data_IF_987168379099
#
_entry.id   IF_987168379099
#
_cell.length_a   1.000
_cell.length_b   1.000
_cell.length_c   1.000
_cell.angle_alpha   90.00
_cell.angle_beta   90.00
_cell.angle_gamma   90.00
#
_symmetry.space_group_name_H-M   'P 1'
#
loop_
_entity.id
_entity.type
_entity.pdbx_description
1 polymer ?
#
# COMPACT_ATOMS: atom_id res chain seq x y z
N UNK A 1 -10.78 -21.42 -23.02
CA UNK A 1 -9.25 -19.71 -23.73
C UNK A 1 -9.27 -19.29 -22.09
N UNK A 2 -8.03 -19.68 -21.81
CA UNK A 2 -7.61 -18.86 -20.48
C UNK A 2 -7.09 -17.28 -20.96
N UNK A 3 -7.84 -16.71 -20.29
CA UNK A 3 -7.63 -15.33 -20.71
C UNK A 3 -5.72 -15.15 -20.17
N UNK A 4 -5.12 -14.88 -21.39
CA UNK A 4 -3.74 -14.48 -21.06
C UNK A 4 -3.69 -13.67 -19.56
N UNK A 5 -3.03 -13.58 -18.68
CA UNK A 5 -3.11 -12.67 -17.35
C UNK A 5 -2.56 -11.68 -18.38
N UNK A 6 -3.23 -10.42 -18.32
CA UNK A 6 -2.81 -8.94 -18.68
C UNK A 6 -0.87 -8.77 -17.81
N UNK A 7 -0.48 -8.77 -18.47
CA UNK A 7 1.22 -8.89 -17.92
C UNK A 7 1.65 -8.12 -17.13
N UNK A 8 1.75 -8.87 -15.78
CA UNK A 8 1.97 -8.30 -14.41
C UNK A 8 3.04 -6.92 -14.66
N UNK A 9 3.64 -6.66 -15.79
CA UNK A 9 4.66 -5.66 -16.05
C UNK A 9 3.77 -4.51 -16.53
N UNK A 10 3.02 -4.58 -16.87
CA UNK A 10 2.33 -3.10 -17.04
C UNK A 10 1.73 -2.52 -15.52
N UNK A 11 2.08 -2.80 -14.09
CA UNK A 11 1.97 -2.66 -13.18
C UNK A 11 3.54 -1.81 -12.86
N UNK A 12 4.65 -1.93 -13.65
CA UNK A 12 5.67 -1.10 -13.29
C UNK A 12 5.84 0.00 -13.55
N UNK A 13 4.99 0.59 -14.91
CA UNK A 13 5.30 2.13 -15.04
C UNK A 13 4.36 2.92 -13.56
N UNK A 14 3.42 2.19 -13.43
CA UNK A 14 2.54 2.64 -12.28
C UNK A 14 3.15 2.70 -10.59
N UNK A 15 3.95 1.25 -10.42
CA UNK A 15 4.40 1.66 -9.32
C UNK A 15 5.58 2.83 -9.10
N UNK A 16 6.46 2.60 -10.14
CA UNK A 16 7.25 4.17 -10.55
C UNK A 16 6.60 5.21 -10.17
N UNK A 17 5.61 5.49 -10.99
CA UNK A 17 4.30 6.62 -11.03
C UNK A 17 4.21 7.07 -9.49
N UNK A 18 4.24 6.06 -8.34
CA UNK A 18 3.57 6.15 -6.98
C UNK A 18 4.96 6.79 -6.34
N UNK A 19 5.85 5.81 -6.72
CA UNK A 19 7.26 6.65 -5.96
C UNK A 19 7.65 7.79 -6.49
N UNK A 20 7.23 8.06 -7.62
CA UNK A 20 7.60 9.82 -8.06
C UNK A 20 6.70 11.04 -7.46
N UNK A 21 5.23 10.16 -6.87
CA UNK A 21 4.61 10.91 -6.53
C UNK A 21 4.69 11.30 -4.80
N UNK A 22 5.51 9.74 -4.05
CA UNK A 22 5.87 10.03 -2.54
C UNK A 22 7.09 10.82 -2.27
N UNK A 23 7.86 10.42 -3.57
CA UNK A 23 9.09 11.50 -3.30
C UNK A 23 8.81 13.25 -3.41
N UNK A 24 7.19 13.38 -4.13
CA UNK A 24 6.67 14.67 -4.58
C UNK A 24 6.36 15.27 -3.40
N UNK A 25 5.68 14.50 -2.48
CA UNK A 25 5.09 14.50 -1.45
C UNK A 25 6.20 15.02 -0.46
N UNK A 26 7.31 13.97 -0.18
CA UNK A 26 8.20 14.44 0.80
C UNK A 26 8.53 15.35 0.36
N UNK A 27 9.18 16.05 -0.26
CA UNK A 27 9.86 17.26 -0.88
C UNK A 27 8.76 18.72 -0.41
N UNK A 28 7.38 18.07 -0.61
CA UNK A 28 6.54 19.78 -0.36
C UNK A 28 6.37 19.65 1.14
N UNK A 29 6.55 18.55 1.87
CA UNK A 29 6.31 18.43 3.41
C UNK A 29 7.74 18.95 3.63
N UNK A 30 8.78 18.56 3.34
CA UNK A 30 10.20 19.13 3.65
C UNK A 30 10.10 20.51 3.54
N UNK A 31 9.48 20.91 2.42
CA UNK A 31 9.72 22.51 2.14
C UNK A 31 9.01 23.39 2.93
N UNK A 32 7.11 22.83 3.40
CA UNK A 32 6.49 23.58 4.25
C UNK A 32 6.65 23.13 5.80
N UNK A 33 7.43 22.12 6.17
CA UNK A 33 7.20 22.25 7.74
C UNK A 33 8.86 22.40 8.06
N UNK A 34 9.55 22.46 7.23
CA UNK A 34 11.07 23.09 7.66
C UNK A 34 11.75 22.03 8.43
N UNK A 35 11.99 20.64 8.18
CA UNK A 35 11.92 19.84 8.77
C UNK A 35 13.05 19.07 7.90
N UNK A 36 14.00 18.60 8.52
CA UNK A 36 14.98 17.88 7.37
C UNK A 36 14.64 16.85 6.62
N UNK A 37 14.71 16.73 5.07
CA UNK A 37 15.16 15.53 4.27
C UNK A 37 15.38 14.10 4.99
N UNK A 38 16.35 13.92 5.47
CA UNK A 38 16.99 13.55 6.61
C UNK A 38 16.77 12.87 7.98
N UNK A 39 15.58 13.53 8.26
CA UNK A 39 15.27 13.58 9.83
C UNK A 39 14.83 12.12 9.21
N UNK A 40 14.38 11.75 11.10
CA UNK A 40 14.06 10.79 11.91
C UNK A 40 12.55 10.88 12.03
N UNK A 41 11.87 12.15 11.37
CA UNK A 41 10.36 12.26 11.44
C UNK A 41 9.31 11.75 10.99
N UNK A 42 8.10 10.82 11.90
CA UNK A 42 7.68 9.91 11.63
C UNK A 42 6.87 10.20 10.02
N UNK A 43 6.25 11.24 9.44
CA UNK A 43 6.14 11.84 7.96
C UNK A 43 7.38 11.43 7.58
N UNK A 44 8.48 11.81 7.67
CA UNK A 44 9.60 11.09 6.35
C UNK A 44 9.64 9.63 6.76
N UNK A 45 9.90 9.05 7.82
CA UNK A 45 10.11 7.67 7.83
C UNK A 45 8.87 6.95 7.01
N UNK A 46 7.19 7.14 7.15
CA UNK A 46 6.47 6.70 6.65
C UNK A 46 6.43 6.70 5.25
N UNK A 47 6.93 8.04 4.34
CA UNK A 47 6.49 7.92 3.11
C UNK A 47 8.14 7.52 2.32
N UNK A 48 9.46 7.51 3.42
CA UNK A 48 10.42 6.53 2.90
C UNK A 48 10.21 5.09 2.83
N UNK A 49 9.42 4.98 3.52
CA UNK A 49 9.28 3.07 4.02
C UNK A 49 8.01 2.80 2.85
N UNK A 50 6.95 3.76 2.40
CA UNK A 50 6.41 3.46 1.40
C UNK A 50 6.72 3.46 0.21
N UNK A 51 8.08 4.49 -0.38
CA UNK A 51 8.66 4.61 -1.42
C UNK A 51 9.96 3.35 -1.28
N UNK A 52 10.30 2.59 -0.28
CA UNK A 52 11.09 1.67 -0.50
C UNK A 52 10.49 0.56 -0.85
N UNK A 53 9.40 0.27 -0.16
CA UNK A 53 8.64 -0.78 -0.30
C UNK A 53 7.82 -1.41 -1.77
N UNK A 54 7.71 0.24 -2.35
CA UNK A 54 6.78 0.25 -3.38
C UNK A 54 7.77 0.19 -4.36
N UNK A 55 9.09 0.50 -4.33
CA UNK A 55 10.36 0.16 -5.27
C UNK A 55 10.56 -1.46 -5.49
N UNK A 56 10.84 -1.57 -4.21
CA UNK A 56 11.44 -3.60 -4.08
C UNK A 56 10.08 -4.24 -5.04
N UNK A 57 8.90 -3.92 -4.76
CA UNK A 57 7.80 -4.75 -4.63
C UNK A 57 7.90 -4.52 -6.64
N UNK A 58 8.45 -3.63 -7.11
CA UNK A 58 8.47 -3.13 -8.70
C UNK A 58 9.90 -4.20 -9.24
N UNK A 59 10.96 -3.87 -8.35
CA UNK A 59 12.19 -4.43 -8.71
C UNK A 59 12.35 -5.57 -8.69
N UNK A 60 10.85 -6.77 -7.96
CA UNK A 60 11.11 -7.84 -7.46
C UNK A 60 10.41 -8.51 -9.03
N UNK A 61 9.03 -7.90 -9.16
CA UNK A 61 8.11 -7.99 -10.35
C UNK A 61 9.18 -8.21 -11.46
N UNK A 62 9.98 -6.96 -11.72
CA UNK A 62 10.74 -6.81 -12.85
C UNK A 62 12.59 -7.50 -12.58
N UNK A 63 12.96 -8.17 -11.57
CA UNK A 63 13.86 -9.63 -11.44
C UNK A 63 13.37 -10.85 -11.97
N UNK A 64 11.97 -11.57 -11.49
CA UNK A 64 11.38 -12.39 -11.83
C UNK A 64 10.97 -12.22 -13.37
N UNK A 65 10.59 -11.57 -14.27
CA UNK A 65 10.46 -11.16 -15.19
C UNK A 65 11.57 -11.15 -16.32
N UNK A 66 12.88 -10.94 -15.72
CA UNK A 66 14.19 -10.91 -16.62
C UNK A 66 14.38 -12.22 -16.24
N UNK A 67 14.32 -13.09 -15.03
CA UNK A 67 14.73 -14.39 -15.43
C UNK A 67 14.27 -15.33 -15.73
N UNK A 68 12.86 -15.30 -15.74
CA UNK A 68 11.87 -16.18 -16.48
C UNK A 68 12.34 -15.75 -18.13
N UNK A 69 12.43 -14.50 -18.91
CA UNK A 69 13.84 -14.16 -20.32
C UNK A 69 14.29 -14.33 -20.59
N UNK A 70 16.13 -14.88 -19.20
CA UNK A 70 16.70 -15.06 -19.78
C UNK A 70 16.48 -16.90 -19.87
N UNK A 71 15.79 -17.76 -19.24
CA UNK A 71 15.48 -19.03 -19.75
C UNK A 71 14.60 -19.26 -20.83
N UNK A 72 14.42 -18.16 -21.60
CA UNK A 72 13.70 -18.28 -22.80
C UNK A 72 14.44 -18.70 -23.68
N UNK A 73 14.74 -19.09 -25.01
CA UNK A 73 15.45 -19.17 -25.74
C UNK A 73 14.69 -19.54 -27.26
N UNK A 74 15.15 -18.90 -28.18
CA UNK A 74 14.30 -18.85 -29.47
C UNK A 74 12.59 -18.95 -29.06
N UNK A 75 11.84 -18.45 -27.87
CA UNK A 75 10.55 -18.69 -27.95
C UNK A 75 10.51 -19.88 -26.94
N UNK A 76 11.14 -20.57 -27.07
CA UNK A 76 11.00 -21.66 -26.16
C UNK A 76 11.55 -21.76 -24.46
N UNK A 77 10.32 -21.94 -23.43
CA UNK A 77 10.70 -21.38 -22.24
C UNK A 77 11.31 -23.06 -21.60
N UNK A 78 12.77 -22.51 -20.82
CA UNK A 78 13.15 -23.62 -20.07
C UNK A 78 12.71 -23.48 -18.61
N UNK A 79 11.59 -24.45 -18.58
CA UNK A 79 10.97 -24.62 -17.22
C UNK A 79 11.61 -24.96 -16.00
N UNK A 80 12.49 -25.91 -16.37
CA UNK A 80 13.27 -27.04 -15.34
C UNK A 80 14.53 -25.80 -14.77
N UNK A 81 15.00 -25.04 -15.91
CA UNK A 81 15.86 -24.28 -15.73
C UNK A 81 15.67 -23.07 -14.61
N UNK A 82 14.66 -22.40 -14.94
CA UNK A 82 13.45 -21.35 -14.50
C UNK A 82 13.45 -21.96 -12.92
N UNK A 83 13.03 -22.96 -12.65
CA UNK A 83 12.33 -23.52 -11.27
C UNK A 83 13.48 -23.91 -10.75
N UNK A 84 14.43 -24.33 -10.86
CA UNK A 84 16.17 -24.25 -10.28
C UNK A 84 16.58 -23.10 -9.75
N UNK A 85 16.64 -22.08 -11.01
CA UNK A 85 17.36 -20.81 -10.34
C UNK A 85 16.53 -20.23 -9.20
N UNK A 86 14.80 -20.42 -9.52
CA UNK A 86 14.20 -19.60 -8.16
C UNK A 86 14.24 -20.54 -6.99
N UNK A 87 14.58 -21.41 -7.03
CA UNK A 87 14.82 -22.71 -5.82
C UNK A 87 13.21 -23.15 -5.28
N UNK A 88 11.91 -23.18 -6.11
CA UNK A 88 11.35 -23.20 -5.69
C UNK A 88 10.04 -24.82 -5.06
N UNK A 89 10.79 -25.62 -5.46
CA UNK A 89 10.51 -26.77 -4.86
C UNK A 89 9.12 -27.44 -5.35
N UNK A 90 8.49 -26.87 -6.31
CA UNK A 90 7.12 -26.58 -6.45
C UNK A 90 6.92 -26.52 -8.43
N UNK A 91 5.80 -26.77 -8.90
CA UNK A 91 5.41 -26.61 -10.53
C UNK A 91 5.27 -25.21 -10.50
N UNK A 92 5.46 -24.94 -12.21
CA UNK A 92 5.41 -23.74 -12.51
C UNK A 92 4.38 -22.71 -11.56
N UNK A 93 3.49 -23.22 -12.01
CA UNK A 93 1.90 -22.90 -11.86
C UNK A 93 1.80 -22.20 -10.03
N UNK A 94 2.14 -22.93 -9.39
CA UNK A 94 2.52 -23.22 -8.19
C UNK A 94 3.65 -22.10 -7.56
N UNK A 95 4.37 -21.91 -8.09
CA UNK A 95 6.24 -20.93 -8.00
C UNK A 95 5.16 -19.86 -8.66
N UNK A 96 4.75 -19.30 -9.16
CA UNK A 96 4.13 -18.23 -10.12
C UNK A 96 3.07 -17.55 -8.59
N UNK A 97 2.57 -18.48 -8.10
CA UNK A 97 1.56 -17.84 -7.20
C UNK A 97 2.30 -17.53 -6.13
N UNK A 98 2.58 -18.51 -5.47
CA UNK A 98 3.58 -18.46 -4.28
C UNK A 98 4.32 -17.02 -4.44
N UNK A 99 5.49 -16.59 -5.38
CA UNK A 99 5.77 -15.05 -5.51
C UNK A 99 5.39 -14.26 -5.74
N UNK A 100 4.16 -14.28 -6.12
CA UNK A 100 3.45 -12.99 -6.54
C UNK A 100 2.58 -12.97 -5.25
N UNK A 101 1.51 -13.81 -4.80
CA UNK A 101 0.90 -13.69 -3.88
C UNK A 101 1.27 -13.36 -2.30
N UNK A 102 2.56 -13.56 -2.38
CA UNK A 102 3.80 -13.23 -1.32
C UNK A 102 3.86 -11.82 -1.11
N UNK A 103 4.67 -11.92 -2.48
CA UNK A 103 4.83 -10.16 -2.55
C UNK A 103 3.95 -9.15 -2.49
N UNK A 104 2.32 -9.55 -3.05
CA UNK A 104 1.45 -8.61 -3.42
C UNK A 104 0.55 -8.96 -1.87
N UNK A 105 0.57 -9.96 -0.75
CA UNK A 105 -0.21 -9.61 0.49
C UNK A 105 0.43 -9.37 1.34
N UNK A 106 2.08 -9.56 1.13
CA UNK A 106 2.90 -8.75 2.26
C UNK A 106 3.24 -7.06 2.31
N UNK A 107 3.09 -7.03 0.36
CA UNK A 107 3.01 -5.40 0.34
C UNK A 107 2.06 -4.47 0.86
N UNK A 108 0.86 -5.02 0.59
CA UNK A 108 -0.61 -4.57 0.82
C UNK A 108 -0.58 -4.64 2.50
N UNK A 109 -0.02 -5.58 3.13
CA UNK A 109 -0.19 -5.21 4.55
C UNK A 109 0.73 -4.37 5.24
N UNK A 110 1.86 -4.50 4.76
CA UNK A 110 3.33 -3.66 4.86
C UNK A 110 2.58 -2.04 5.02
N UNK A 111 1.79 -1.66 3.50
CA UNK A 111 1.37 -0.63 2.98
C UNK A 111 0.70 0.29 4.24
N UNK A 112 -0.80 -0.66 4.44
CA UNK A 112 -1.64 -0.32 5.96
C UNK A 112 -0.94 -0.11 6.98
N UNK A 113 -0.31 -1.11 7.60
CA UNK A 113 0.66 -0.63 8.59
C UNK A 113 1.03 0.55 8.80
N UNK A 114 2.01 1.04 7.43
CA UNK A 114 2.56 1.91 7.82
C UNK A 114 1.83 3.43 7.31
N UNK A 115 0.79 3.55 7.34
CA UNK A 115 -0.18 4.71 7.11
C UNK A 115 -0.92 4.59 8.31
N UNK A 116 -1.57 3.16 9.04
CA UNK A 116 -1.78 3.27 10.47
C UNK A 116 -0.92 3.92 11.68
N UNK A 117 0.79 3.40 10.99
CA UNK A 117 1.63 3.91 12.50
C UNK A 117 1.54 5.73 12.18
N UNK A 118 1.79 5.89 10.94
CA UNK A 118 2.04 8.00 10.31
C UNK A 118 0.57 8.40 11.28
N UNK A 119 -0.51 8.09 11.11
CA UNK A 119 -1.56 8.31 11.52
C UNK A 119 -1.49 8.42 13.27
N UNK A 120 -0.98 7.36 13.60
CA UNK A 120 -1.22 6.77 15.17
C UNK A 120 -0.25 8.14 15.54
N UNK A 121 1.11 8.02 15.36
CA UNK A 121 2.23 9.33 15.79
C UNK A 121 2.02 10.55 15.02
N UNK A 122 1.12 10.96 13.88
CA UNK A 122 0.57 12.76 14.03
C UNK A 122 -0.38 12.96 15.42
N UNK A 123 -1.67 11.50 15.50
CA UNK A 123 -2.52 12.05 16.39
C UNK A 123 -1.81 12.31 17.87
N UNK A 124 -1.01 11.60 17.77
CA UNK A 124 -0.51 11.20 19.59
C UNK A 124 0.33 12.93 19.86
N UNK A 125 1.08 13.34 18.67
CA UNK A 125 2.10 14.43 18.91
C UNK A 125 0.81 15.96 18.65
N UNK A 126 -0.33 15.69 17.86
CA UNK A 126 -1.14 16.56 18.22
C UNK A 126 -2.11 16.62 19.86
N UNK A 127 -1.85 15.67 20.63
CA UNK A 127 -2.44 14.80 21.59
C UNK A 127 -4.32 14.62 21.30
N UNK A 128 -4.23 14.52 20.43
CA UNK A 128 -5.71 13.53 19.93
C UNK A 128 -5.60 12.32 20.23
N UNK A 129 -6.88 11.75 20.16
CA UNK A 129 -6.98 10.44 20.31
C UNK A 129 -8.43 10.07 19.67
N UNK A 130 -8.29 9.39 18.95
CA UNK A 130 -9.89 8.68 18.59
C UNK A 130 -10.69 7.99 19.38
N UNK A 131 -11.87 8.34 19.48
CA UNK A 131 -13.35 8.35 20.50
C UNK A 131 -13.67 6.87 20.91
N UNK A 132 -12.75 5.54 20.04
CA UNK A 132 -12.89 4.52 20.10
C UNK A 132 -11.37 4.04 19.34
N UNK A 133 -11.05 2.77 20.04
CA UNK A 133 -9.81 2.17 19.37
C UNK A 133 -9.90 1.39 17.71
N UNK A 134 -8.86 1.54 17.16
CA UNK A 134 -8.72 0.90 15.69
C UNK A 134 -8.98 1.61 14.51
N UNK A 135 -8.42 0.94 13.41
CA UNK A 135 -8.00 1.78 12.49
C UNK A 135 -9.12 2.52 11.93
N UNK A 136 -10.28 1.94 12.07
CA UNK A 136 -11.47 3.07 11.41
C UNK A 136 -11.33 4.25 12.27
N UNK A 137 -11.46 3.82 13.27
CA UNK A 137 -11.63 5.25 14.01
C UNK A 137 -10.24 6.23 14.29
N UNK A 138 -9.17 5.56 13.70
CA UNK A 138 -7.71 6.34 13.70
C UNK A 138 -8.31 7.32 12.40
N UNK A 139 -8.41 6.76 11.19
CA UNK A 139 -8.68 7.39 9.86
C UNK A 139 -9.83 8.35 9.80
N UNK A 140 -10.79 8.18 10.87
CA UNK A 140 -12.26 9.05 11.27
C UNK A 140 -11.49 10.73 11.68
N UNK A 141 -10.56 10.05 12.99
CA UNK A 141 -10.09 11.26 13.07
C UNK A 141 -9.10 12.12 12.54
N UNK A 142 -7.99 11.18 12.32
CA UNK A 142 -6.78 11.42 11.49
C UNK A 142 -7.51 13.16 10.48
N UNK A 143 -8.82 12.30 9.68
CA UNK A 143 -9.55 13.56 8.92
C UNK A 143 -9.84 14.42 9.38
N UNK A 144 -10.74 14.07 10.40
CA UNK A 144 -11.19 15.49 10.84
C UNK A 144 -10.32 16.30 11.43
N UNK A 145 -8.82 16.08 12.12
CA UNK A 145 -7.95 17.10 12.31
C UNK A 145 -7.62 18.17 11.42
N UNK A 146 -7.56 17.31 10.11
CA UNK A 146 -7.03 17.79 8.40
C UNK A 146 -8.33 18.64 8.48
N UNK A 147 -9.74 18.80 8.59
CA UNK A 147 -10.62 19.42 7.73
C UNK A 147 -10.86 18.75 6.54
N UNK A 148 -10.39 17.36 6.78
CA UNK A 148 -11.05 16.73 4.92
C UNK A 148 -12.23 16.06 5.14
N UNK A 149 -12.76 15.97 3.83
CA UNK A 149 -14.62 16.06 4.29
C UNK A 149 -14.38 14.72 4.12
N UNK A 150 -15.15 14.08 5.43
CA UNK A 150 -15.66 12.45 5.58
C UNK A 150 -16.79 11.97 4.60
N UNK A 151 -17.34 13.24 4.00
CA UNK A 151 -18.89 12.89 3.38
C UNK A 151 -18.20 12.26 1.74
N UNK A 152 -17.23 12.38 1.83
CA UNK A 152 -16.54 11.58 0.49
C UNK A 152 -16.55 10.29 0.86
N UNK A 153 -15.61 9.72 -0.18
CA UNK A 153 -14.96 8.14 -0.46
C UNK A 153 -13.61 8.34 0.41
N UNK A 154 -13.32 9.56 0.96
CA UNK A 154 -11.97 8.96 1.20
C UNK A 154 -11.47 8.27 2.87
N UNK A 155 -12.49 8.07 3.47
CA UNK A 155 -12.23 7.67 4.76
C UNK A 155 -12.64 5.69 3.93
N UNK A 156 -13.76 5.56 3.12
CA UNK A 156 -13.30 4.18 2.60
C UNK A 156 -12.16 3.97 2.05
N UNK A 157 -11.59 4.24 1.24
CA UNK A 157 -9.92 4.49 0.17
C UNK A 157 -9.13 4.08 1.52
N UNK A 158 -8.94 4.66 2.32
CA UNK A 158 -8.20 4.74 3.55
C UNK A 158 -8.57 3.30 3.93
N UNK A 159 -9.29 2.43 4.83
CA UNK A 159 -9.88 1.46 5.03
C UNK A 159 -9.83 0.27 4.20
N UNK A 160 -9.85 0.73 2.98
CA UNK A 160 -9.74 -0.46 2.09
C UNK A 160 -8.94 -1.37 2.22
N UNK A 161 -7.65 -1.20 2.61
CA UNK A 161 -6.57 -2.26 2.71
C UNK A 161 -6.75 -3.33 3.92
N UNK A 162 -7.47 -2.48 5.36
CA UNK A 162 -7.84 -3.23 6.27
C UNK A 162 -8.80 -4.24 5.87
N UNK A 163 -9.76 -3.46 5.11
CA UNK A 163 -10.74 -4.43 4.80
C UNK A 163 -10.14 -5.89 3.84
N UNK A 164 -9.55 -5.82 2.87
CA UNK A 164 -8.72 -6.73 1.91
C UNK A 164 -7.70 -7.51 3.04
N UNK A 165 -6.94 -7.20 3.97
CA UNK A 165 -5.97 -7.76 4.78
C UNK A 165 -6.57 -8.44 6.01
N UNK A 166 -8.42 -7.86 6.21
CA UNK A 166 -9.05 -8.48 7.50
C UNK A 166 -9.77 -9.80 6.52
N UNK A 167 -9.92 -10.21 5.03
CA UNK A 167 -10.78 -10.49 5.09
C UNK A 167 -10.06 -11.76 4.17
N UNK A 168 -8.82 -11.60 3.80
CA UNK A 168 -7.40 -12.42 3.19
C UNK A 168 -7.11 -13.40 4.61
N UNK A 169 -6.84 -12.50 5.79
CA UNK A 169 -7.03 -13.48 6.89
C UNK A 169 -7.90 -14.57 7.73
N UNK A 170 -9.37 -14.36 6.70
CA UNK A 170 -10.66 -14.91 7.39
C UNK A 170 -10.93 -16.15 5.82
N UNK A 171 -9.65 -16.38 5.37
CA UNK A 171 -9.71 -17.25 4.04
C UNK A 171 -10.69 -16.86 3.23
N UNK A 172 -9.67 -15.39 2.68
CA UNK A 172 -10.77 -14.55 1.93
C UNK A 172 -12.07 -14.31 2.16
N UNK A 173 -13.03 -14.39 3.11
CA UNK A 173 -14.02 -14.21 3.64
C UNK A 173 -14.19 -13.13 4.24
N UNK A 174 -14.94 -11.90 3.97
CA UNK A 174 -15.31 -10.43 4.60
C UNK A 174 -15.90 -10.66 5.76
N UNK A 175 -16.09 -10.30 7.13
CA UNK A 175 -17.17 -11.08 8.12
C UNK A 175 -17.19 -9.43 8.66
N UNK A 176 -16.93 -8.04 8.34
CA UNK A 176 -17.75 -7.12 9.04
C UNK A 176 -18.79 -6.49 8.11
N UNK A 177 -19.31 -5.33 8.17
CA UNK A 177 -20.45 -4.57 7.74
C UNK A 177 -20.05 -4.58 5.91
N UNK A 178 -21.23 -4.54 5.24
CA UNK A 178 -20.82 -4.43 3.66
C UNK A 178 -20.42 -2.95 3.18
N UNK A 179 -18.99 -2.99 2.60
CA UNK A 179 -18.65 -1.69 1.92
C UNK A 179 -18.23 -2.39 0.67
N UNK A 180 -18.83 -0.79 0.11
CA UNK A 180 -18.60 -0.78 -1.45
C UNK A 180 -17.60 0.87 -1.97
N UNK A 181 -17.02 0.62 -2.78
CA UNK A 181 -16.62 1.50 -3.08
C UNK A 181 -16.14 1.77 -4.76
N UNK A 182 -15.49 2.84 -5.18
CA UNK A 182 -15.31 2.46 -6.82
C UNK A 182 -14.50 3.84 -6.73
N UNK A 183 -13.09 3.50 -6.99
CA UNK A 183 -11.81 3.93 -7.41
C UNK A 183 -11.35 3.92 -8.62
N UNK A 184 -11.45 4.69 -9.65
CA UNK A 184 -11.28 5.19 -11.33
C UNK A 184 -12.66 4.40 -11.90
N UNK A 185 -12.15 3.43 -12.34
CA UNK A 185 -13.04 2.02 -13.25
C UNK A 185 -13.01 0.60 -12.47
N UNK A 186 -12.31 0.91 -10.87
CA UNK A 186 -12.35 -0.46 -10.26
C UNK A 186 -13.72 -0.53 -9.38
N UNK A 187 -13.94 -1.52 -9.09
CA UNK A 187 -14.87 -1.75 -7.80
C UNK A 187 -14.36 -2.82 -6.90
N UNK A 188 -14.42 -2.36 -5.68
CA UNK A 188 -14.26 -2.79 -4.29
C UNK A 188 -15.53 -3.42 -3.50
N UNK A 189 -15.85 -4.18 -3.63
CA UNK A 189 -16.95 -5.08 -3.14
C UNK A 189 -16.79 -6.13 -2.01
N UNK A 190 -17.41 -5.52 -0.19
CA UNK A 190 -16.75 -6.04 0.42
C UNK A 190 -18.19 -6.22 0.68
N UNK A 191 -18.71 -7.69 0.93
CA UNK A 191 -20.14 -8.29 1.04
C UNK A 191 -19.82 -9.30 2.46
N UNK A 192 -20.78 -8.86 3.65
CA UNK A 192 -20.61 -9.60 4.63
C UNK A 192 -20.69 -11.10 4.64
N UNK A 193 -19.89 -12.12 5.19
CA UNK A 193 -19.81 -13.55 4.85
C UNK A 193 -19.70 -14.11 3.67
N UNK A 194 -19.66 -13.46 2.64
CA UNK A 194 -18.84 -13.85 0.94
C UNK A 194 -17.54 -13.41 0.75
N UNK A 195 -17.04 -13.89 0.24
CA UNK A 195 -15.71 -14.06 -0.53
C UNK A 195 -15.40 -12.83 -1.28
N UNK A 196 -14.36 -12.14 -1.10
CA UNK A 196 -13.63 -11.07 -1.20
C UNK A 196 -12.89 -11.33 -3.36
N UNK A 197 -13.01 -10.71 -4.01
CA UNK A 197 -12.83 -10.88 -5.39
C UNK A 197 -12.05 -9.72 -5.87
N UNK A 198 -12.12 -8.42 -5.00
CA UNK A 198 -11.51 -7.38 -5.48
C UNK A 198 -9.62 -7.05 -4.95
N UNK A 199 -8.97 -8.38 -4.68
CA UNK A 199 -7.85 -8.73 -4.47
C UNK A 199 -6.74 -8.39 -5.20
N UNK A 200 -7.10 -8.79 -6.71
CA UNK A 200 -5.78 -8.64 -7.82
C UNK A 200 -4.81 -7.76 -7.19
N UNK A 201 -3.49 -7.73 -8.61
CA UNK A 201 -2.77 -6.31 -8.30
C UNK A 201 -3.07 -5.26 -8.47
N UNK A 202 -4.23 -5.19 -9.37
CA UNK A 202 -4.38 -4.32 -10.23
C UNK A 202 -5.09 -3.11 -8.99
N UNK A 203 -6.41 -3.94 -8.54
CA UNK A 203 -6.74 -3.33 -7.22
C UNK A 203 -5.92 -2.92 -6.18
N UNK A 204 -4.81 -3.68 -5.81
CA UNK A 204 -3.37 -3.26 -5.15
C UNK A 204 -3.01 -2.06 -5.27
N UNK A 205 -2.73 -1.76 -6.52
CA UNK A 205 -1.58 -0.71 -7.21
C UNK A 205 -3.13 0.48 -7.49
N UNK A 206 -4.28 0.45 -7.34
CA UNK A 206 -4.95 1.86 -7.83
C UNK A 206 -5.71 2.09 -6.25
N UNK A 207 -5.82 1.19 -5.32
CA UNK A 207 -6.02 1.60 -3.91
C UNK A 207 -4.76 2.06 -3.09
N UNK A 208 -4.00 2.04 -3.43
CA UNK A 208 -2.66 2.29 -2.93
C UNK A 208 -2.14 3.71 -3.64
N UNK A 209 -2.73 4.20 -5.30
CA UNK A 209 -2.65 5.36 -5.15
C UNK A 209 -3.87 6.12 -4.59
N UNK A 210 -4.43 5.48 -4.80
CA UNK A 210 -5.56 6.80 -3.98
C UNK A 210 -5.49 6.51 -2.62
N UNK A 211 -4.82 5.97 -1.83
CA UNK A 211 -4.34 6.04 -0.32
C UNK A 211 -3.45 7.27 -0.60
N UNK A 212 -2.02 6.86 -1.40
CA UNK A 212 -0.79 8.12 -1.84
C UNK A 212 -1.78 9.66 -1.86
N UNK A 213 -2.71 9.42 -2.43
CA UNK A 213 -3.27 10.98 -2.49
C UNK A 213 -4.05 11.96 -1.34
N UNK A 214 -4.58 10.62 -0.67
CA UNK A 214 -5.00 10.69 0.80
C UNK A 214 -4.01 11.40 1.80
N UNK A 215 -2.98 10.90 1.74
CA UNK A 215 -1.71 11.38 2.65
C UNK A 215 -1.01 12.55 2.34
N UNK A 216 -1.45 13.08 1.22
CA UNK A 216 -1.06 13.91 0.10
C UNK A 216 -2.15 15.22 1.15
N UNK A 217 -3.03 14.63 1.20
CA UNK A 217 -3.90 16.08 1.72
C UNK A 217 -3.79 16.19 2.98
N UNK A 218 -3.52 14.98 3.70
CA UNK A 218 -3.23 14.64 5.19
C UNK A 218 -1.88 15.73 5.59
N UNK A 219 -0.96 14.98 5.32
CA UNK A 219 0.38 15.83 5.42
C UNK A 219 0.67 17.19 4.61
N UNK A 220 -0.05 17.60 3.85
CA UNK A 220 -0.17 19.00 3.24
C UNK A 220 -1.44 19.70 3.79
N UNK A 221 -2.40 19.22 4.98
CA UNK A 221 -3.54 20.35 5.68
C UNK A 221 -2.28 21.06 6.38
N UNK A 222 -3.26 22.30 6.67
CA UNK A 222 -2.53 23.34 7.26
C UNK A 222 -2.13 22.97 8.81
N UNK A 223 -2.85 21.85 9.61
CA UNK A 223 -2.98 21.57 10.65
C UNK A 223 -1.19 20.44 10.96
N UNK A 224 -0.86 19.92 9.89
CA UNK A 224 0.62 19.09 10.11
C UNK A 224 1.33 20.06 9.27
N UNK A 225 1.23 20.56 8.51
CA UNK A 225 2.59 21.34 8.04
C UNK A 225 2.98 22.71 8.77
N UNK A 226 1.86 23.34 9.78
CA UNK A 226 2.62 24.07 10.76
C UNK A 226 3.07 23.50 11.93
N UNK A 227 3.19 21.73 12.15
CA UNK A 227 4.24 20.84 12.88
C UNK A 227 5.43 21.24 12.45
N UNK A 228 6.04 22.58 13.29
CA UNK A 228 7.50 22.38 13.02
C UNK A 228 8.52 21.60 13.42
N UNK A 229 8.32 20.44 14.38
CA UNK A 229 9.00 20.31 15.41
C UNK A 229 9.21 18.41 14.85
N UNK A 230 10.31 17.85 15.29
CA UNK A 230 9.92 16.05 14.41
C UNK A 230 9.03 15.84 15.41
N UNK A 231 8.35 15.28 14.72
CA UNK A 231 7.32 13.68 15.30
C UNK A 231 7.57 12.71 14.79
N UNK A 232 7.73 12.62 16.78
CA UNK A 232 8.24 10.86 16.93
C UNK A 232 7.85 9.49 16.32
N UNK A 233 8.63 8.63 15.63
CA UNK A 233 8.48 7.78 15.54
C UNK A 233 8.50 6.70 16.58
N UNK A 234 7.25 5.93 16.95
CA UNK A 234 7.10 5.09 18.04
C UNK A 234 8.23 3.56 17.56
N UNK A 235 7.85 3.55 16.12
CA UNK A 235 8.74 2.34 15.79
C UNK A 235 10.19 2.21 15.51
N UNK A 236 10.64 3.61 14.74
CA UNK A 236 11.87 3.80 14.29
C UNK A 236 12.77 4.34 15.88
N UNK A 237 12.24 4.56 16.93
CA UNK A 237 13.30 5.09 18.18
C UNK A 237 13.44 4.22 18.98
N UNK A 238 12.91 2.72 19.02
CA UNK A 238 13.27 1.79 20.16
C UNK A 238 11.89 2.29 20.78
N UNK A 239 11.02 1.38 21.50
CA UNK A 239 10.78 1.00 22.47
C UNK A 239 11.47 1.45 23.71
#
# INVERSE_FOLDING_TARGET
>A
MSQKPKHIMVLIPKFREIVERLETIKRAVVKQSGIKYTSQDARMVALDSLQISTSAVGMWIQCCNSLANFHTKEGVFNETGFLKSVGSGVNKEQTERIMFDHLRLGFMTLTHFKIDNLFHNILKHLNASPRKTGYWNLTDEILDQCSISKTGTEKNILTGFANLRNSLHGNGVHRTNDLELKIDQIEFKFVKNSRVECASWEHIVVLLKANVDILEKVLLSAKIINIKTEIKDDFAFGA
#
